data_IF_055120488643
#
_entry.id   IF_055120488643
#
_cell.length_a   1.000
_cell.length_b   1.000
_cell.length_c   1.000
_cell.angle_alpha   90.00
_cell.angle_beta   90.00
_cell.angle_gamma   90.00
#
_symmetry.space_group_name_H-M   'P 1'
#
loop_
_entity.id
_entity.type
_entity.pdbx_description
1 polymer ?
#
# COMPACT_ATOMS: atom_id res chain seq x y z
N UNK A 1 10.79 23.39 -30.84
CA UNK A 1 11.28 22.51 -29.79
C UNK A 1 12.67 21.68 -30.14
N UNK A 2 13.31 21.14 -28.91
CA UNK A 2 14.36 20.06 -29.34
C UNK A 2 14.17 19.64 -27.85
N UNK A 3 13.98 18.11 -28.33
CA UNK A 3 14.13 17.09 -27.65
C UNK A 3 15.27 16.12 -27.08
N UNK A 4 15.65 16.15 -26.24
CA UNK A 4 17.29 15.43 -25.85
C UNK A 4 16.66 13.92 -25.27
N UNK A 5 16.98 12.77 -26.25
CA UNK A 5 16.62 11.18 -25.83
C UNK A 5 17.62 11.05 -25.57
N UNK A 6 17.95 9.86 -24.27
CA UNK A 6 19.11 8.70 -23.88
C UNK A 6 18.61 7.47 -23.77
N UNK A 7 18.83 6.37 -24.60
CA UNK A 7 18.55 5.17 -24.75
C UNK A 7 20.14 4.82 -22.98
N UNK A 8 18.91 4.28 -22.22
CA UNK A 8 19.45 3.48 -21.05
C UNK A 8 19.75 2.10 -21.18
N UNK A 9 18.53 1.43 -21.68
CA UNK A 9 18.57 0.13 -21.84
C UNK A 9 19.78 -0.45 -23.27
N UNK A 10 19.96 0.36 -23.76
CA UNK A 10 21.01 -0.52 -25.17
C UNK A 10 20.26 -0.75 -26.06
N UNK A 11 18.92 -0.95 -26.15
CA UNK A 11 18.24 -1.38 -27.13
C UNK A 11 17.61 -0.41 -28.17
N UNK A 12 17.73 -0.82 -29.62
CA UNK A 12 17.62 -0.18 -30.32
C UNK A 12 15.97 0.11 -30.51
N UNK A 13 15.33 1.09 -30.27
CA UNK A 13 13.38 0.97 -29.79
C UNK A 13 13.10 2.20 -30.48
N UNK A 14 11.78 2.17 -31.57
CA UNK A 14 10.88 3.57 -31.47
C UNK A 14 10.67 4.07 -30.52
N UNK A 15 10.22 5.40 -30.28
CA UNK A 15 10.29 6.20 -29.73
C UNK A 15 8.98 6.84 -29.71
N UNK A 16 7.94 7.25 -28.93
CA UNK A 16 6.78 7.72 -29.75
C UNK A 16 6.45 8.63 -28.31
N UNK A 17 6.16 9.89 -28.34
CA UNK A 17 6.61 11.01 -27.66
C UNK A 17 5.03 11.73 -28.03
N UNK A 18 4.04 12.00 -26.71
CA UNK A 18 2.82 12.91 -26.65
C UNK A 18 3.17 14.80 -26.34
N UNK A 19 3.26 14.98 -27.19
CA UNK A 19 3.26 16.84 -26.80
C UNK A 19 1.63 17.01 -26.13
N UNK A 20 1.86 17.63 -25.16
CA UNK A 20 0.37 18.37 -24.94
C UNK A 20 0.78 20.10 -24.76
N UNK A 21 0.17 20.59 -25.07
CA UNK A 21 -0.28 22.19 -25.35
C UNK A 21 -0.45 22.83 -24.11
N UNK A 22 -0.28 24.03 -24.20
CA UNK A 22 -0.67 24.82 -22.96
C UNK A 22 -2.64 25.06 -23.86
N UNK A 23 -3.24 25.00 -24.79
CA UNK A 23 -4.44 25.17 -25.51
C UNK A 23 -5.22 23.76 -25.16
N UNK A 24 -4.57 22.65 -24.71
CA UNK A 24 -5.56 21.18 -24.40
C UNK A 24 -5.20 20.58 -25.77
N UNK A 25 -4.45 21.19 -26.77
CA UNK A 25 -4.57 20.09 -27.42
C UNK A 25 -3.38 18.73 -27.48
N UNK A 26 -3.60 17.99 -27.58
CA UNK A 26 -2.67 17.06 -27.88
C UNK A 26 -1.66 16.47 -29.24
N UNK A 27 -0.55 15.82 -29.41
CA UNK A 27 -0.11 15.53 -30.47
C UNK A 27 0.72 14.34 -30.21
N UNK A 28 0.79 13.69 -31.17
CA UNK A 28 1.00 11.99 -31.16
C UNK A 28 2.55 11.97 -32.26
N UNK A 29 3.69 12.15 -31.79
CA UNK A 29 4.95 11.85 -32.82
C UNK A 29 5.72 10.68 -32.80
N UNK A 30 5.27 9.68 -33.97
CA UNK A 30 6.24 8.64 -33.67
C UNK A 30 7.83 8.68 -34.95
N UNK A 31 8.03 8.36 -33.72
CA UNK A 31 10.22 8.42 -34.55
C UNK A 31 10.41 6.83 -34.63
N UNK A 32 10.47 6.69 -36.11
CA UNK A 32 11.56 5.14 -36.07
C UNK A 32 12.43 5.09 -35.48
N UNK A 33 12.99 3.50 -35.28
CA UNK A 33 14.47 3.24 -34.59
C UNK A 33 15.55 4.39 -35.19
N UNK A 34 15.12 4.36 -36.47
CA UNK A 34 16.23 4.57 -37.61
C UNK A 34 16.97 6.27 -36.41
N UNK A 35 16.84 6.82 -35.28
CA UNK A 35 16.70 7.43 -34.84
C UNK A 35 18.29 7.67 -34.09
N UNK A 36 18.46 6.14 -33.75
CA UNK A 36 19.70 5.92 -33.28
C UNK A 36 20.67 5.37 -34.04
N UNK A 37 20.62 5.71 -35.72
CA UNK A 37 21.94 5.20 -36.10
C UNK A 37 23.12 5.83 -36.20
N UNK A 38 22.92 7.36 -35.98
CA UNK A 38 24.27 8.36 -35.98
C UNK A 38 24.97 7.57 -34.15
N UNK A 39 24.04 7.69 -33.38
CA UNK A 39 24.48 7.39 -31.67
C UNK A 39 23.31 6.74 -31.37
N UNK A 40 23.45 5.35 -30.66
CA UNK A 40 23.15 4.10 -30.26
C UNK A 40 22.33 4.93 -28.84
N UNK A 41 23.43 5.76 -28.29
CA UNK A 41 23.30 6.17 -26.99
C UNK A 41 22.32 7.69 -26.43
N UNK A 42 22.42 8.21 -27.06
CA UNK A 42 21.82 9.48 -27.60
C UNK A 42 21.29 10.35 -29.02
N UNK A 43 19.78 10.13 -28.78
CA UNK A 43 19.15 11.00 -30.52
C UNK A 43 18.61 12.52 -29.97
N UNK A 44 18.81 13.09 -30.82
CA UNK A 44 17.92 14.47 -30.84
C UNK A 44 16.60 14.71 -31.76
N UNK A 45 15.48 14.91 -31.46
CA UNK A 45 14.49 14.72 -32.11
C UNK A 45 13.96 16.79 -31.68
N UNK A 46 13.99 16.99 -32.85
CA UNK A 46 13.85 18.53 -33.37
C UNK A 46 11.90 18.76 -33.89
N UNK A 47 11.29 19.05 -33.07
CA UNK A 47 9.66 19.27 -33.28
C UNK A 47 9.63 21.18 -33.72
N UNK A 48 9.29 21.10 -34.68
CA UNK A 48 8.41 22.43 -35.11
C UNK A 48 7.07 23.14 -34.55
N UNK A 49 6.51 23.63 -33.71
CA UNK A 49 5.37 24.57 -33.26
C UNK A 49 5.50 25.74 -33.13
N UNK A 50 4.20 26.53 -33.35
CA UNK A 50 3.80 27.65 -32.63
C UNK A 50 3.81 27.85 -31.34
N UNK A 51 2.56 26.71 -31.03
CA UNK A 51 1.83 26.90 -29.67
C UNK A 51 2.88 26.29 -28.43
N UNK A 52 2.40 26.76 -27.19
CA UNK A 52 3.23 26.42 -25.92
C UNK A 52 3.22 25.22 -25.19
N UNK A 53 4.22 24.56 -24.93
CA UNK A 53 4.18 23.35 -24.72
C UNK A 53 3.84 23.18 -23.25
N UNK A 54 3.20 22.21 -22.85
CA UNK A 54 3.02 22.11 -21.27
C UNK A 54 3.83 20.77 -21.28
N UNK A 55 3.67 19.85 -21.20
CA UNK A 55 3.87 18.67 -20.88
C UNK A 55 4.37 17.80 -21.99
N UNK A 56 5.49 16.67 -22.16
CA UNK A 56 6.05 15.98 -22.67
C UNK A 56 5.80 14.37 -22.16
N UNK A 57 5.45 13.53 -22.80
CA UNK A 57 5.59 11.93 -22.20
C UNK A 57 5.93 11.09 -23.57
N UNK A 58 6.64 10.12 -23.00
CA UNK A 58 7.22 9.26 -23.53
C UNK A 58 6.46 7.53 -23.56
N UNK A 59 5.96 7.61 -24.15
CA UNK A 59 5.53 6.23 -24.54
C UNK A 59 4.03 5.67 -23.97
N UNK A 60 3.30 6.65 -24.46
CA UNK A 60 2.07 6.94 -23.34
C UNK A 60 0.92 5.70 -23.74
N UNK A 61 1.13 4.97 -24.73
CA UNK A 61 0.43 3.86 -25.28
C UNK A 61 1.19 2.81 -24.77
N UNK A 62 2.20 2.63 -23.73
CA UNK A 62 3.41 1.14 -22.79
C UNK A 62 3.35 0.44 -24.52
N UNK A 63 4.01 1.03 -25.69
CA UNK A 63 3.77 0.07 -26.86
C UNK A 63 5.38 -0.25 -26.91
N UNK A 64 6.25 0.08 -26.35
CA UNK A 64 7.91 0.13 -25.48
C UNK A 64 8.15 -0.64 -23.87
N UNK A 65 8.71 -2.38 -24.64
CA UNK A 65 9.42 -2.74 -23.26
C UNK A 65 9.87 -2.11 -22.32
N UNK A 66 9.25 -1.15 -22.14
CA UNK A 66 10.36 -0.05 -20.82
C UNK A 66 10.20 -0.35 -19.25
N UNK A 67 11.40 -0.68 -18.67
CA UNK A 67 10.85 -1.00 -17.04
C UNK A 67 10.82 -0.05 -15.95
N UNK A 68 11.43 1.45 -16.38
CA UNK A 68 10.72 2.21 -15.57
C UNK A 68 10.12 3.88 -16.24
N UNK A 69 8.79 4.09 -15.51
CA UNK A 69 8.34 5.33 -16.00
C UNK A 69 8.29 6.26 -15.43
N UNK A 70 8.79 6.70 -14.32
CA UNK A 70 9.34 7.41 -13.57
C UNK A 70 9.70 8.52 -13.98
N UNK A 71 11.08 8.29 -15.49
CA UNK A 71 11.78 8.82 -16.28
C UNK A 71 10.95 9.48 -17.60
N UNK A 72 9.72 8.79 -18.17
CA UNK A 72 8.92 9.46 -19.04
C UNK A 72 8.20 10.23 -18.91
N UNK A 73 8.17 11.38 -18.60
CA UNK A 73 7.79 12.62 -17.58
C UNK A 73 8.60 13.91 -17.84
N UNK A 74 8.47 14.42 -19.06
CA UNK A 74 8.73 16.07 -18.72
C UNK A 74 7.75 17.19 -18.88
N UNK A 75 7.29 18.01 -17.43
CA UNK A 75 8.28 17.96 -16.33
C UNK A 75 7.96 16.73 -15.74
N UNK A 76 9.14 16.24 -14.82
CA UNK A 76 9.25 14.88 -14.42
C UNK A 76 7.61 15.00 -12.94
N UNK A 77 7.05 13.73 -12.85
CA UNK A 77 5.66 13.92 -11.94
C UNK A 77 6.18 12.37 -11.18
N UNK A 78 6.14 12.49 -10.17
CA UNK A 78 5.84 11.39 -9.04
C UNK A 78 4.83 9.94 -9.50
N UNK A 79 5.17 9.84 -9.81
CA UNK A 79 3.79 7.98 -9.98
C UNK A 79 3.83 7.88 -8.57
N UNK A 80 3.15 7.33 -7.97
CA UNK A 80 2.87 6.01 -6.95
C UNK A 80 3.15 4.73 -7.25
N UNK A 81 3.89 3.83 -6.85
CA UNK A 81 4.48 2.74 -7.03
C UNK A 81 3.41 1.41 -6.54
N UNK A 82 3.44 0.86 -7.51
CA UNK A 82 2.17 -0.55 -7.17
C UNK A 82 2.59 -0.63 -5.95
N UNK A 83 3.27 -1.31 -5.25
CA UNK A 83 3.47 -1.40 -3.91
C UNK A 83 2.68 -0.64 -2.63
N UNK A 84 3.07 1.14 -2.91
CA UNK A 84 2.52 1.75 -2.16
C UNK A 84 0.95 1.90 -2.93
N UNK A 85 0.55 1.98 -3.94
CA UNK A 85 -0.72 1.47 -4.11
C UNK A 85 -1.94 0.95 -3.58
N UNK A 86 -1.09 -0.93 -2.96
CA UNK A 86 -1.46 -1.96 -2.68
C UNK A 86 -1.84 -1.50 -1.09
N UNK A 87 -0.92 -1.08 -0.55
CA UNK A 87 -0.42 -0.80 0.88
C UNK A 87 -1.71 0.21 1.17
N UNK A 88 -2.08 1.72 0.20
CA UNK A 88 -2.66 2.60 0.50
C UNK A 88 -3.87 1.82 0.86
N UNK A 89 -4.11 1.06 -0.74
CA UNK A 89 -5.75 0.33 -0.59
C UNK A 89 -5.75 -0.30 0.39
N UNK A 90 -5.12 -1.66 1.16
CA UNK A 90 -5.13 -2.16 2.50
C UNK A 90 -5.58 -0.89 3.51
N UNK A 91 -5.05 -0.03 3.87
CA UNK A 91 -5.19 0.96 4.59
C UNK A 91 -6.82 1.13 4.81
N UNK A 92 -6.75 2.17 3.72
CA UNK A 92 -7.83 1.87 3.27
C UNK A 92 -9.06 1.10 3.15
N UNK A 93 -8.82 -0.08 3.13
CA UNK A 93 -9.72 -1.27 3.42
C UNK A 93 -9.95 -1.80 4.87
N UNK A 94 -8.82 -1.15 6.04
CA UNK A 94 -8.93 -1.06 7.26
C UNK A 94 -9.69 -0.46 8.11
N UNK A 95 -9.70 1.16 7.48
CA UNK A 95 -10.34 2.47 7.94
C UNK A 95 -11.82 2.35 7.56
N UNK A 96 -12.66 1.05 7.02
CA UNK A 96 -13.59 1.13 6.39
C UNK A 96 -14.80 1.02 7.86
N UNK A 97 -15.64 1.81 8.07
CA UNK A 97 -16.65 2.15 9.54
C UNK A 97 -17.16 0.99 9.64
N UNK A 98 -17.59 0.15 8.83
CA UNK A 98 -18.02 -1.31 8.95
C UNK A 98 -17.34 -2.53 9.83
N UNK A 99 -16.01 -2.20 9.82
CA UNK A 99 -14.90 -3.25 10.38
C UNK A 99 -14.70 -2.71 11.40
N UNK A 100 -14.33 -1.41 11.62
CA UNK A 100 -14.27 -0.75 13.28
C UNK A 100 -15.25 -0.26 14.15
N UNK A 101 -16.73 -0.92 13.69
CA UNK A 101 -17.90 -1.32 13.88
C UNK A 101 -17.89 -2.48 14.67
N UNK A 102 -17.94 -3.47 13.91
CA UNK A 102 -17.67 -4.59 14.07
C UNK A 102 -16.42 -5.30 15.13
N UNK A 103 -15.24 -4.22 15.24
CA UNK A 103 -14.57 -4.86 16.06
C UNK A 103 -14.88 -4.14 17.79
N UNK A 104 -15.23 -2.59 17.58
CA UNK A 104 -16.32 -2.79 18.70
C UNK A 104 -16.80 -3.71 19.61
N UNK A 105 -17.43 -4.08 18.55
CA UNK A 105 -18.68 -4.77 19.00
C UNK A 105 -18.35 -6.51 19.25
N UNK A 106 -17.44 -6.78 19.00
CA UNK A 106 -16.80 -8.00 19.73
C UNK A 106 -15.80 -7.82 20.99
N UNK A 107 -15.25 -6.32 21.36
CA UNK A 107 -14.73 -6.26 22.26
C UNK A 107 -15.44 -5.94 23.23
N UNK A 108 -16.95 -5.24 22.84
CA UNK A 108 -18.00 -5.13 24.12
C UNK A 108 -18.44 -5.93 24.51
N UNK A 109 -18.54 -7.53 23.45
CA UNK A 109 -19.11 -8.47 23.79
C UNK A 109 -17.84 -9.61 24.78
N UNK A 110 -17.19 -9.34 24.81
CA UNK A 110 -16.12 -10.30 25.52
C UNK A 110 -15.84 -9.58 26.47
N UNK A 111 -15.80 -8.78 26.68
CA UNK A 111 -15.52 -8.05 27.99
C UNK A 111 -17.02 -7.87 28.82
N UNK A 112 -17.92 -8.08 28.07
CA UNK A 112 -19.44 -8.53 29.11
C UNK A 112 -19.41 -10.23 29.13
N UNK A 113 -18.62 -10.64 28.51
CA UNK A 113 -18.40 -12.30 28.79
C UNK A 113 -17.29 -13.04 29.55
N UNK A 114 -15.82 -12.16 29.88
CA UNK A 114 -15.36 -11.72 31.21
C UNK A 114 -15.84 -11.04 32.35
N UNK A 115 -16.58 -10.07 32.38
CA UNK A 115 -17.24 -9.65 33.46
C UNK A 115 -18.24 -10.80 34.24
N UNK A 116 -18.79 -11.57 32.95
CA UNK A 116 -19.58 -12.88 33.88
C UNK A 116 -18.86 -13.53 34.49
N UNK A 117 -17.71 -13.89 33.37
CA UNK A 117 -16.86 -15.28 34.35
C UNK A 117 -16.26 -14.83 35.57
N UNK A 118 -16.36 -13.52 36.09
CA UNK A 118 -15.74 -13.14 37.15
C UNK A 118 -17.17 -13.28 39.08
N UNK A 119 -17.99 -12.96 37.90
CA UNK A 119 -18.87 -13.30 38.95
C UNK A 119 -19.23 -14.54 39.31
N UNK A 120 -18.80 -15.74 39.05
CA UNK A 120 -19.49 -17.02 39.07
C UNK A 120 -17.87 -17.97 40.17
N UNK A 121 -17.29 -17.11 40.26
CA UNK A 121 -16.24 -17.36 41.26
C UNK A 121 -16.56 -17.19 42.82
N UNK A 122 -17.53 -16.87 43.66
CA UNK A 122 -17.42 -16.80 45.13
C UNK A 122 -19.20 -17.41 45.66
N UNK A 123 -18.90 -19.10 45.31
CA UNK A 123 -20.19 -19.46 46.09
C UNK A 123 -19.94 -20.82 46.80
N UNK A 124 -19.18 -21.33 47.72
CA UNK A 124 -19.41 -22.74 48.51
C UNK A 124 -18.19 -22.95 48.90
N UNK A 125 -17.76 -23.02 50.08
CA UNK A 125 -17.76 -24.05 51.26
C UNK A 125 -18.00 -23.34 52.69
N UNK A 126 -18.91 -23.96 53.16
CA UNK A 126 -19.56 -23.83 54.63
C UNK A 126 -19.58 -25.02 54.97
N UNK A 127 -19.04 -26.16 55.38
CA UNK A 127 -19.58 -27.78 55.75
C UNK A 127 -19.61 -27.88 57.48
N UNK A 128 -20.53 -27.87 58.10
CA UNK A 128 -20.64 -28.09 59.35
C UNK A 128 -19.98 -29.32 60.18
N UNK A 129 -18.69 -28.80 60.96
CA UNK A 129 -18.38 -29.48 61.78
C UNK A 129 -19.08 -30.42 62.67
N UNK A 130 -18.69 -31.92 63.08
CA UNK A 130 -19.14 -33.04 63.64
C UNK A 130 -18.61 -32.79 65.26
N UNK A 131 -19.36 -32.70 66.37
CA UNK A 131 -19.59 -32.31 67.72
C UNK A 131 -18.50 -33.36 67.97
N UNK A 132 -17.54 -33.15 69.02
CA UNK A 132 -16.53 -33.75 69.83
C UNK A 132 -16.75 -34.34 71.20
N UNK A 133 -17.21 -35.69 71.31
CA UNK A 133 -17.53 -35.96 72.39
C UNK A 133 -16.20 -36.61 73.41
N UNK A 134 -15.63 -36.14 74.87
CA UNK A 134 -14.70 -36.33 75.71
C UNK A 134 -14.67 -37.57 76.02
N UNK A 135 -13.34 -38.18 75.59
CA UNK A 135 -12.51 -39.25 76.70
C UNK A 135 -12.35 -39.06 77.86
N UNK A 136 -12.69 -40.05 78.62
CA UNK A 136 -11.78 -39.89 80.18
C UNK A 136 -10.83 -40.53 80.30
N UNK A 137 -10.60 -39.80 80.78
CA UNK A 137 -8.45 -40.11 81.45
C UNK A 137 -9.07 -41.36 82.68
N UNK A 138 -7.41 -41.96 82.71
CA UNK A 138 -6.66 -42.23 84.20
C UNK A 138 -5.33 -42.02 83.71
N UNK A 139 -4.76 -41.32 84.81
CA UNK A 139 -4.04 -41.75 86.19
C UNK A 139 -3.34 -43.14 85.92
N UNK A 140 -2.55 -43.15 86.73
CA UNK A 140 -1.26 -42.51 87.35
C UNK A 140 -0.45 -43.42 87.79
N UNK A 141 0.95 -43.00 87.34
CA UNK A 141 1.99 -43.54 88.20
C UNK A 141 2.54 -44.78 88.42
N UNK A 142 4.11 -44.83 89.18
CA UNK A 142 5.35 -44.14 89.13
C UNK A 142 5.94 -44.76 88.32
#
# INVERSE_FOLDING_TARGET
YTVHLRNVGGLVTPVILRFEFADGSEQLLRLPAEIWVRDNRSARASFISSQELRSVELDPHRETADANRDNNFFPPRLEPSRFQLYRSKQEAAEDNPMRAARRRAEKEREEKEKAAGQAGGQAGVNEPQPVDTPQPSPDAVP
#
